data_IF_646896009931
#
_entry.id   IF_646896009931
#
_cell.length_a   1.000
_cell.length_b   1.000
_cell.length_c   1.000
_cell.angle_alpha   90.00
_cell.angle_beta   90.00
_cell.angle_gamma   90.00
#
_symmetry.space_group_name_H-M   'P 1'
#
loop_
_entity.id
_entity.type
_entity.pdbx_description
1 polymer ?
#
# COMPACT_ATOMS: atom_id res chain seq x y z
N UNK A 1 -53.33 -7.18 -57.79
CA UNK A 1 -52.83 -5.66 -57.32
C UNK A 1 -52.06 -6.31 -55.85
N UNK A 2 -50.95 -5.95 -56.22
CA UNK A 2 -49.74 -7.03 -55.64
C UNK A 2 -49.57 -5.46 -54.97
N UNK A 3 -49.14 -5.76 -53.09
CA UNK A 3 -49.00 -4.83 -52.32
C UNK A 3 -47.87 -4.95 -52.26
N UNK A 4 -47.02 -3.10 -52.22
CA UNK A 4 -46.24 -2.49 -53.03
C UNK A 4 -44.77 -2.98 -51.38
N UNK A 5 -43.68 -2.82 -51.63
CA UNK A 5 -42.84 -3.52 -50.08
C UNK A 5 -42.19 -1.97 -50.17
N UNK A 6 -42.81 -2.24 -48.85
CA UNK A 6 -42.43 -0.79 -47.75
C UNK A 6 -40.23 -0.66 -47.60
N UNK A 7 -39.74 0.79 -48.31
CA UNK A 7 -38.98 1.01 -48.02
C UNK A 7 -38.13 0.71 -46.80
N UNK A 8 -37.37 -0.10 -46.31
CA UNK A 8 -35.91 -0.05 -45.63
C UNK A 8 -36.21 1.26 -44.53
N UNK A 9 -36.55 0.37 -43.40
CA UNK A 9 -36.33 1.23 -42.13
C UNK A 9 -35.74 0.30 -40.94
N UNK A 10 -33.87 0.48 -41.44
CA UNK A 10 -33.18 -0.45 -40.40
C UNK A 10 -31.67 -0.74 -41.01
N UNK A 11 -31.02 0.85 -40.97
CA UNK A 11 -29.39 0.67 -40.82
C UNK A 11 -29.05 1.81 -39.86
N UNK A 12 -29.68 2.51 -38.79
CA UNK A 12 -29.23 3.23 -37.78
C UNK A 12 -29.26 2.72 -36.57
N UNK A 13 -29.04 1.84 -36.13
CA UNK A 13 -29.44 0.95 -34.61
C UNK A 13 -27.98 0.55 -34.48
N UNK A 14 -26.91 0.71 -34.86
CA UNK A 14 -25.50 0.01 -35.05
C UNK A 14 -24.59 0.84 -34.27
N UNK A 15 -24.94 2.10 -33.57
CA UNK A 15 -23.79 2.47 -32.94
C UNK A 15 -23.77 3.47 -31.93
N UNK A 16 -24.63 3.14 -30.74
CA UNK A 16 -24.96 3.77 -29.59
C UNK A 16 -24.48 2.66 -28.38
N UNK A 17 -23.12 2.75 -28.13
CA UNK A 17 -23.08 2.11 -26.91
C UNK A 17 -24.45 2.32 -25.56
N UNK A 18 -25.11 1.00 -25.20
CA UNK A 18 -25.70 1.40 -23.87
C UNK A 18 -25.38 2.34 -23.14
N UNK A 19 -26.13 3.49 -22.14
CA UNK A 19 -25.18 3.29 -21.04
C UNK A 19 -24.52 2.84 -20.22
N UNK A 20 -25.22 1.01 -20.20
CA UNK A 20 -24.16 0.47 -19.06
C UNK A 20 -22.89 -0.05 -19.27
N UNK A 21 -22.93 -0.46 -20.70
CA UNK A 21 -21.40 -0.45 -21.70
C UNK A 21 -20.77 0.79 -22.01
N UNK A 22 -21.17 2.14 -21.89
CA UNK A 22 -20.17 3.06 -21.45
C UNK A 22 -19.73 3.32 -20.32
N UNK A 23 -20.68 3.14 -19.59
CA UNK A 23 -20.28 3.09 -17.82
C UNK A 23 -18.89 1.55 -17.72
N UNK A 24 -19.06 0.33 -18.08
CA UNK A 24 -18.24 -0.60 -18.41
C UNK A 24 -16.86 0.25 -18.94
N UNK A 25 -16.86 0.51 -20.09
CA UNK A 25 -15.19 1.46 -20.25
C UNK A 25 -15.15 2.07 -19.94
N UNK A 26 -16.03 2.94 -19.04
CA UNK A 26 -14.91 3.89 -18.53
C UNK A 26 -14.14 3.25 -17.11
N UNK A 27 -14.91 2.59 -16.42
CA UNK A 27 -14.47 1.75 -15.38
C UNK A 27 -13.06 1.16 -15.84
N UNK A 28 -13.05 0.27 -16.81
CA UNK A 28 -11.90 -0.19 -17.65
C UNK A 28 -10.79 0.48 -17.98
N UNK A 29 -10.88 1.91 -18.70
CA UNK A 29 -10.49 3.16 -18.64
C UNK A 29 -9.62 3.47 -17.23
N UNK A 30 -10.43 3.52 -16.15
CA UNK A 30 -10.03 3.93 -15.17
C UNK A 30 -8.85 3.11 -14.51
N UNK A 31 -9.45 1.88 -14.53
CA UNK A 31 -8.11 0.75 -14.46
C UNK A 31 -6.82 0.47 -15.17
N UNK A 32 -6.81 0.82 -16.17
CA UNK A 32 -5.72 0.83 -16.94
C UNK A 32 -5.43 2.38 -16.64
N UNK A 33 -5.71 2.86 -16.55
CA UNK A 33 -4.87 4.62 -15.81
C UNK A 33 -4.17 4.24 -14.16
N UNK A 34 -5.27 3.65 -13.82
CA UNK A 34 -4.45 3.23 -12.26
C UNK A 34 -3.10 2.16 -12.67
N UNK A 35 -3.15 1.28 -13.29
CA UNK A 35 -2.07 0.25 -14.07
C UNK A 35 -1.24 0.80 -14.46
N UNK A 36 -1.43 1.43 -15.31
CA UNK A 36 -0.28 2.99 -15.46
C UNK A 36 0.72 3.64 -15.24
N UNK A 37 -0.25 4.27 -14.15
CA UNK A 37 0.31 4.98 -13.30
C UNK A 37 0.92 4.43 -11.95
N UNK A 38 0.15 3.29 -10.93
CA UNK A 38 1.07 2.34 -10.23
C UNK A 38 2.45 1.87 -10.87
N UNK A 39 2.17 1.39 -12.01
CA UNK A 39 3.87 0.77 -12.52
C UNK A 39 4.29 1.80 -12.22
N UNK A 40 4.49 2.70 -12.99
CA UNK A 40 5.58 4.15 -12.91
C UNK A 40 6.06 4.31 -11.32
N UNK A 41 5.02 4.50 -10.74
CA UNK A 41 4.87 5.65 -9.59
C UNK A 41 5.72 4.19 -8.74
N UNK A 42 5.62 3.03 -8.37
CA UNK A 42 5.79 1.81 -7.96
C UNK A 42 7.57 1.20 -8.28
N UNK A 43 7.92 1.47 -9.42
CA UNK A 43 9.04 1.70 -10.20
C UNK A 43 9.59 2.54 -9.59
N UNK A 44 9.42 3.99 -9.78
CA UNK A 44 10.09 4.90 -9.34
C UNK A 44 10.75 4.93 -8.10
N UNK A 45 9.48 4.44 -7.14
CA UNK A 45 9.76 4.23 -5.53
C UNK A 45 11.13 2.73 -5.42
N UNK A 46 10.58 1.98 -6.18
CA UNK A 46 11.55 0.86 -6.13
C UNK A 46 13.58 1.31 -6.19
N UNK A 47 13.30 1.71 -7.19
CA UNK A 47 14.60 2.68 -7.83
C UNK A 47 14.95 3.07 -7.28
N UNK A 48 14.01 4.70 -5.99
CA UNK A 48 14.57 5.80 -5.20
C UNK A 48 15.00 4.72 -3.61
N UNK A 49 14.38 3.76 -3.16
CA UNK A 49 14.60 3.34 -2.41
C UNK A 49 15.72 2.42 -2.12
N UNK A 50 15.80 1.44 -3.17
CA UNK A 50 16.85 0.63 -3.55
C UNK A 50 17.98 1.40 -3.80
N UNK A 51 18.36 2.56 -4.30
CA UNK A 51 19.81 3.38 -4.10
C UNK A 51 19.51 3.61 -2.68
N UNK A 52 18.91 3.70 -1.76
CA UNK A 52 19.41 4.50 -0.54
C UNK A 52 19.43 2.86 0.27
N UNK A 53 19.37 2.05 -0.10
CA UNK A 53 19.78 0.73 0.79
C UNK A 53 20.86 0.39 1.41
N UNK A 54 21.79 1.15 1.21
CA UNK A 54 23.34 1.35 1.82
C UNK A 54 23.46 1.77 3.38
N UNK A 55 22.41 2.13 3.80
CA UNK A 55 22.27 2.95 5.42
C UNK A 55 22.70 2.31 6.01
N UNK A 56 23.97 2.89 6.50
CA UNK A 56 24.45 2.03 7.87
C UNK A 56 23.61 2.03 9.47
N UNK A 57 22.41 2.37 9.53
CA UNK A 57 21.31 2.67 10.33
C UNK A 57 20.27 1.51 10.45
N UNK A 58 20.03 0.71 11.60
CA UNK A 58 19.26 -0.21 11.51
C UNK A 58 17.86 0.13 11.21
N UNK A 59 17.14 1.01 11.92
CA UNK A 59 16.17 1.67 11.86
C UNK A 59 15.84 1.79 10.58
N UNK A 60 17.13 2.60 9.89
CA UNK A 60 16.42 2.93 8.58
C UNK A 60 16.56 1.91 7.08
N UNK A 61 17.48 0.58 7.59
CA UNK A 61 17.37 -0.53 7.11
C UNK A 61 16.30 -1.26 7.00
N UNK A 62 15.66 -1.63 8.48
CA UNK A 62 14.59 -2.89 8.24
C UNK A 62 13.24 -1.37 7.69
N UNK A 63 13.24 -0.17 7.88
CA UNK A 63 11.55 0.86 7.31
C UNK A 63 12.27 0.55 5.89
N UNK A 64 13.48 0.45 5.00
CA UNK A 64 13.52 0.61 3.63
C UNK A 64 13.18 -1.11 3.19
N UNK A 65 13.83 -1.94 3.99
CA UNK A 65 12.93 -3.12 3.29
C UNK A 65 11.19 -3.29 3.68
N UNK A 66 10.68 -2.69 4.49
CA UNK A 66 9.74 -2.94 4.59
C UNK A 66 8.95 -1.71 3.13
N UNK A 67 9.36 -0.88 3.04
CA UNK A 67 9.13 0.25 1.79
C UNK A 67 9.18 -0.57 0.74
N UNK A 68 9.98 -1.46 -0.03
CA UNK A 68 10.59 -2.53 -0.74
C UNK A 68 9.64 -3.39 -1.13
N UNK A 69 9.21 -3.95 0.36
CA UNK A 69 8.21 -5.08 0.53
C UNK A 69 6.41 -4.65 -0.10
N UNK A 70 6.30 -3.52 0.76
CA UNK A 70 5.31 -2.93 0.20
C UNK A 70 5.35 -2.32 -1.56
N UNK A 71 6.42 -2.01 -1.89
CA UNK A 71 6.51 -1.71 -3.71
C UNK A 71 6.13 -3.02 -3.84
N UNK A 72 7.18 -4.07 -4.09
CA UNK A 72 6.95 -5.24 -4.48
C UNK A 72 5.63 -6.04 -4.41
N UNK A 73 4.81 -5.91 -3.13
CA UNK A 73 3.48 -5.99 -3.04
C UNK A 73 2.42 -5.56 -4.35
N UNK A 74 2.97 -3.84 -4.11
CA UNK A 74 2.12 -3.03 -5.14
C UNK A 74 2.00 -3.55 -6.65
N UNK A 75 3.09 -3.67 -6.96
CA UNK A 75 4.14 -4.75 -8.19
C UNK A 75 3.39 -5.66 -8.20
N UNK A 76 2.98 -6.28 -7.78
CA UNK A 76 2.44 -7.90 -8.24
C UNK A 76 0.98 -7.56 -7.98
N UNK A 77 0.91 -6.74 -7.26
CA UNK A 77 -0.92 -6.89 -7.18
C UNK A 77 -1.34 -6.14 -8.88
N UNK A 78 -0.45 -4.96 -9.10
CA UNK A 78 -0.84 -4.45 -10.28
C UNK A 78 -0.51 -5.31 -11.58
N UNK A 79 0.38 -6.24 -11.46
CA UNK A 79 0.67 -7.57 -12.60
C UNK A 79 -0.44 -8.18 -12.57
N UNK A 80 -1.09 -8.47 -11.45
CA UNK A 80 -2.23 -9.86 -11.33
C UNK A 80 -3.40 -9.69 -10.86
N UNK A 81 -3.72 -8.36 -10.41
CA UNK A 81 -4.74 -8.23 -9.96
C UNK A 81 -6.15 -7.63 -10.68
N UNK A 82 -5.45 -6.41 -11.23
CA UNK A 82 -5.59 -4.74 -11.71
C UNK A 82 -6.18 -5.32 -13.22
N UNK A 83 -5.72 -6.02 -14.24
CA UNK A 83 -5.69 -6.51 -15.67
C UNK A 83 -6.79 -7.33 -15.22
N UNK A 84 -6.61 -8.23 -14.09
CA UNK A 84 -7.86 -9.17 -14.11
C UNK A 84 -9.43 -8.48 -14.23
N UNK A 85 -9.33 -7.13 -13.46
CA UNK A 85 -10.41 -6.30 -12.99
C UNK A 85 -10.64 -5.80 -14.02
N UNK A 86 -10.00 -4.86 -15.03
CA UNK A 86 -9.99 -4.46 -16.44
C UNK A 86 -10.95 -5.20 -16.86
N UNK A 87 -10.26 -6.41 -17.67
CA UNK A 87 -10.68 -7.81 -18.34
C UNK A 87 -12.36 -7.73 -18.00
N UNK A 88 -12.65 -7.69 -16.83
CA UNK A 88 -13.88 -8.41 -16.09
C UNK A 88 -15.18 -6.98 -16.35
N UNK A 89 -14.53 -5.95 -16.14
CA UNK A 89 -15.30 -4.46 -16.99
C UNK A 89 -15.67 -4.64 -18.62
N UNK A 90 -15.40 -5.36 -19.62
CA UNK A 90 -15.33 -5.31 -20.66
C UNK A 90 -16.16 -6.53 -21.24
N UNK A 91 -16.93 -6.97 -19.96
CA UNK A 91 -17.76 -7.99 -20.51
C UNK A 91 -18.96 -7.91 -19.37
N UNK A 92 -20.62 -8.35 -19.07
CA UNK A 92 -21.63 -8.49 -18.02
C UNK A 92 -21.26 -9.35 -17.63
N UNK A 93 -20.28 -10.71 -18.09
CA UNK A 93 -20.55 -11.82 -17.62
C UNK A 93 -18.96 -12.37 -16.84
N UNK A 94 -18.32 -12.90 -16.47
CA UNK A 94 -17.30 -14.03 -15.92
C UNK A 94 -17.00 -14.44 -17.62
N UNK A 95 -16.03 -14.65 -17.77
CA UNK A 95 -15.46 -15.13 -18.86
C UNK A 95 -14.07 -15.68 -18.72
N UNK A 96 -13.16 -15.46 -18.00
CA UNK A 96 -11.78 -15.39 -17.37
C UNK A 96 -11.23 -16.98 -16.40
N UNK A 97 -12.46 -17.60 -16.73
CA UNK A 97 -12.17 -19.13 -16.22
C UNK A 97 -12.02 -19.00 -14.59
N UNK A 98 -12.48 -20.63 -14.37
CA UNK A 98 -12.02 -20.36 -13.03
C UNK A 98 -10.54 -19.87 -12.06
N UNK A 99 -9.43 -20.49 -12.70
CA UNK A 99 -8.01 -20.22 -12.53
C UNK A 99 -7.79 -18.85 -12.09
N UNK A 100 -8.36 -17.89 -13.07
CA UNK A 100 -8.04 -16.35 -12.76
C UNK A 100 -9.23 -15.91 -11.70
N UNK A 101 -10.32 -16.19 -11.72
CA UNK A 101 -10.96 -16.10 -10.81
C UNK A 101 -10.75 -16.17 -9.34
N UNK A 102 -10.07 -17.57 -8.41
CA UNK A 102 -9.17 -17.73 -7.66
C UNK A 102 -8.14 -17.20 -7.53
N UNK A 103 -6.89 -16.86 -8.03
CA UNK A 103 -5.55 -16.37 -8.36
C UNK A 103 -5.99 -14.90 -8.20
N UNK A 104 -6.56 -14.14 -8.75
CA UNK A 104 -6.69 -12.82 -9.01
C UNK A 104 -7.09 -12.25 -7.27
N UNK A 105 -8.08 -12.92 -6.89
CA UNK A 105 -8.97 -12.17 -5.51
C UNK A 105 -7.99 -13.02 -4.70
N UNK A 106 -7.26 -14.24 -4.24
CA UNK A 106 -6.35 -14.38 -3.55
C UNK A 106 -5.73 -13.89 -3.64
N UNK A 107 -4.71 -13.11 -4.61
CA UNK A 107 -3.42 -12.38 -4.44
C UNK A 107 -4.03 -11.02 -3.69
N UNK A 108 -4.98 -10.40 -4.13
CA UNK A 108 -5.97 -9.07 -4.00
C UNK A 108 -6.03 -9.40 -2.52
N UNK A 109 -6.09 -10.39 -1.66
CA UNK A 109 -6.05 -10.38 -0.43
C UNK A 109 -4.60 -10.48 -0.01
N UNK A 110 -4.08 -11.52 -0.13
CA UNK A 110 -2.47 -11.72 0.14
C UNK A 110 -1.42 -10.56 -0.22
N UNK A 111 -2.12 -9.68 -1.02
CA UNK A 111 -0.83 -8.47 -1.35
C UNK A 111 -1.30 -7.06 -0.53
N UNK A 112 -2.81 -7.52 -0.57
CA UNK A 112 -3.57 -5.90 0.56
C UNK A 112 -3.43 -6.31 2.03
N UNK A 113 -3.14 -7.38 2.48
CA UNK A 113 -2.54 -7.99 3.85
C UNK A 113 -1.35 -7.71 4.30
N UNK A 114 -0.62 -8.30 3.29
CA UNK A 114 1.16 -7.55 3.08
C UNK A 114 1.55 -5.96 2.89
N UNK A 115 1.04 -5.63 2.08
CA UNK A 115 1.29 -3.90 1.92
C UNK A 115 1.13 -3.45 3.65
N UNK A 116 -0.60 -4.30 3.84
CA UNK A 116 -1.17 -3.57 5.42
C UNK A 116 0.22 -3.44 6.85
N UNK A 117 0.49 -4.84 6.85
CA UNK A 117 1.14 -5.33 7.62
C UNK A 117 2.62 -4.91 7.83
N UNK A 118 3.32 -4.51 6.67
CA UNK A 118 4.36 -4.03 6.53
C UNK A 118 4.03 -2.10 6.93
N UNK A 119 2.93 -1.81 6.50
CA UNK A 119 2.68 -0.15 7.06
C UNK A 119 2.83 -0.33 8.29
N UNK A 120 1.77 -0.89 9.19
CA UNK A 120 1.88 -1.17 10.99
C UNK A 120 3.23 -1.59 11.51
N UNK A 121 3.79 -2.55 10.47
CA UNK A 121 5.33 -2.88 11.29
C UNK A 121 6.18 -1.51 11.02
N UNK A 122 6.04 -0.93 9.76
CA UNK A 122 6.59 0.58 10.05
C UNK A 122 6.29 1.66 10.80
N UNK A 123 5.57 1.38 11.21
CA UNK A 123 4.82 2.47 11.93
C UNK A 123 5.58 2.39 13.77
N UNK A 124 5.62 0.73 13.92
CA UNK A 124 5.95 0.21 15.27
C UNK A 124 7.37 0.28 15.39
N UNK A 125 8.03 -0.06 14.00
CA UNK A 125 9.81 0.17 14.29
C UNK A 125 9.83 2.11 15.32
N UNK A 126 9.12 2.93 13.88
CA UNK A 126 9.38 4.66 14.40
C UNK A 126 8.77 4.78 15.86
N UNK A 127 7.89 3.75 15.95
CA UNK A 127 7.43 4.51 17.58
C UNK A 127 8.50 3.92 18.79
N UNK A 128 8.67 2.77 18.24
CA UNK A 128 9.83 2.11 19.37
C UNK A 128 11.22 3.15 19.29
N UNK A 129 11.87 3.11 18.23
CA UNK A 129 12.78 4.32 18.14
C UNK A 129 12.75 5.70 18.55
N UNK A 130 11.46 6.20 19.01
CA UNK A 130 10.75 7.56 19.45
C UNK A 130 10.89 7.59 21.41
N UNK A 131 9.95 5.90 21.17
CA UNK A 131 10.23 6.32 22.54
C UNK A 131 10.75 5.34 23.74
N UNK A 132 11.88 4.09 22.95
CA UNK A 132 13.05 3.86 23.92
C UNK A 132 14.30 3.95 22.89
N UNK A 133 14.75 4.96 22.86
CA UNK A 133 15.97 5.43 21.84
C UNK A 133 17.19 4.29 22.54
N UNK A 134 17.10 3.95 23.44
CA UNK A 134 18.58 2.97 24.09
C UNK A 134 17.88 1.39 23.57
N UNK A 135 16.99 1.20 23.08
CA UNK A 135 16.63 -0.06 22.41
C UNK A 135 17.76 -0.23 21.25
N UNK A 136 18.67 -1.39 21.05
CA UNK A 136 19.28 -1.69 19.94
C UNK A 136 18.24 -2.62 19.23
N UNK A 137 17.71 -1.79 17.90
CA UNK A 137 17.25 -2.54 16.65
C UNK A 137 18.25 -3.56 16.15
N UNK A 138 17.46 -4.54 15.45
CA UNK A 138 17.96 -5.81 15.08
C UNK A 138 18.74 -5.08 13.58
N UNK A 139 20.55 -5.51 13.51
CA UNK A 139 20.75 -4.69 12.10
C UNK A 139 20.81 -5.67 10.97
N UNK A 140 20.41 -7.03 11.37
CA UNK A 140 21.19 -7.94 10.42
C UNK A 140 20.22 -8.67 9.52
N UNK A 141 20.37 -9.24 8.20
CA UNK A 141 19.91 -9.30 6.79
C UNK A 141 18.37 -10.52 7.74
N UNK A 142 18.87 -11.42 8.61
CA UNK A 142 17.86 -11.88 9.22
C UNK A 142 16.29 -11.70 9.52
N UNK A 143 16.88 -10.17 10.42
CA UNK A 143 15.80 -9.30 10.91
C UNK A 143 15.03 -9.15 9.76
N UNK A 144 15.57 -8.19 8.77
CA UNK A 144 14.77 -7.90 7.18
C UNK A 144 13.67 -9.16 6.81
N UNK A 145 14.42 -9.98 6.49
CA UNK A 145 13.36 -11.03 6.03
C UNK A 145 12.52 -12.16 6.85
N UNK A 146 12.66 -12.03 8.29
CA UNK A 146 11.82 -12.36 9.03
C UNK A 146 10.47 -11.39 9.46
N UNK A 147 10.99 -10.26 9.08
CA UNK A 147 9.43 -8.85 9.26
C UNK A 147 9.33 -8.77 7.78
N UNK A 148 9.44 -8.78 6.97
CA UNK A 148 8.86 -9.18 5.05
C UNK A 148 8.42 -10.55 5.18
N UNK A 149 8.84 -11.41 5.87
CA UNK A 149 8.14 -12.59 5.74
C UNK A 149 7.27 -12.97 6.73
N UNK A 150 7.26 -12.79 7.50
CA UNK A 150 6.29 -12.51 8.39
C UNK A 150 4.57 -11.79 8.11
N UNK A 151 5.17 -10.40 7.01
CA UNK A 151 4.09 -9.75 6.56
C UNK A 151 3.34 -10.61 5.63
N UNK A 152 3.97 -11.28 4.47
CA UNK A 152 3.70 -12.14 3.27
C UNK A 152 2.92 -13.29 4.32
N UNK A 153 3.56 -14.12 5.84
CA UNK A 153 2.62 -15.28 5.69
C UNK A 153 1.50 -14.83 6.48
N UNK A 154 1.46 -13.79 7.08
CA UNK A 154 0.02 -13.16 7.57
C UNK A 154 -1.06 -12.72 6.56
N UNK A 155 -0.41 -11.85 5.24
CA UNK A 155 -1.32 -12.16 3.87
C UNK A 155 -1.73 -13.47 3.40
N UNK A 156 -1.10 -14.02 3.15
CA UNK A 156 -1.19 -15.74 2.22
C UNK A 156 -2.48 -16.21 3.28
N UNK A 157 -2.39 -16.48 4.97
CA UNK A 157 -3.16 -16.96 5.77
C UNK A 157 -4.23 -16.15 5.70
N UNK A 158 -4.19 -14.95 5.80
CA UNK A 158 -5.48 -13.94 5.52
C UNK A 158 -6.10 -14.73 4.18
N UNK A 159 -5.28 -14.80 2.77
CA UNK A 159 -6.63 -15.36 1.42
C UNK A 159 -7.04 -16.67 1.33
N UNK A 160 -6.53 -17.15 2.46
CA UNK A 160 -6.64 -18.86 2.66
C UNK A 160 -8.01 -19.00 1.99
N UNK A 161 -9.27 -18.87 2.76
CA UNK A 161 -10.75 -18.45 2.68
C UNK A 161 -11.06 -18.52 1.13
N UNK A 162 -10.45 -17.32 0.26
CA UNK A 162 -10.46 -17.26 -1.01
C UNK A 162 -9.91 -18.36 -1.32
N UNK A 163 -8.51 -18.26 -1.48
CA UNK A 163 -8.48 -19.94 -2.08
C UNK A 163 -9.52 -20.92 -2.22
N UNK A 164 -9.61 -21.67 -1.04
CA UNK A 164 -10.87 -22.74 -0.95
C UNK A 164 -11.98 -22.40 -1.50
N UNK A 165 -12.92 -21.16 -1.04
CA UNK A 165 -13.97 -21.03 -1.87
C UNK A 165 -14.46 -19.92 -3.01
N UNK A 166 -13.33 -19.12 -3.66
CA UNK A 166 -13.82 -18.50 -4.58
C UNK A 166 -13.52 -19.51 -5.56
N UNK A 167 -14.95 -19.31 -6.22
CA UNK A 167 -15.52 -20.14 -7.49
C UNK A 167 -16.27 -18.79 -8.42
N UNK A 168 -16.52 -20.21 -9.92
CA UNK A 168 -17.45 -19.51 -10.65
C UNK A 168 -18.21 -20.38 -10.85
N UNK A 169 -19.72 -19.88 -11.11
CA UNK A 169 -20.63 -20.67 -10.70
C UNK A 169 -22.11 -19.96 -11.54
N UNK A 170 -22.53 -20.66 -12.20
CA UNK A 170 -23.50 -20.46 -13.02
C UNK A 170 -24.78 -19.79 -12.22
N UNK A 171 -25.23 -18.92 -11.99
CA UNK A 171 -26.58 -17.92 -11.90
C UNK A 171 -27.47 -18.47 -12.36
N UNK A 172 -28.74 -19.41 -12.19
CA UNK A 172 -30.30 -19.14 -12.63
C UNK A 172 -29.74 -20.89 -13.37
N UNK A 173 -28.89 -22.07 -13.30
CA UNK A 173 -28.76 -23.41 -13.77
C UNK A 173 -28.01 -23.09 -15.27
N UNK A 174 -28.27 -24.39 -16.12
CA UNK A 174 -27.67 -23.94 -17.27
C UNK A 174 -27.82 -22.81 -18.24
N UNK A 175 -28.96 -21.89 -17.94
CA UNK A 175 -29.12 -20.64 -19.20
C UNK A 175 -28.55 -19.63 -18.42
N UNK A 176 -27.99 -19.32 -16.98
CA UNK A 176 -27.31 -18.52 -16.17
C UNK A 176 -26.08 -18.08 -16.93
N UNK A 177 -26.00 -16.93 -16.42
CA UNK A 177 -24.53 -16.03 -16.47
C UNK A 177 -23.34 -16.39 -15.57
N UNK A 178 -22.49 -17.12 -16.40
CA UNK A 178 -21.58 -17.45 -15.24
C UNK A 178 -20.71 -16.06 -14.80
N UNK A 179 -20.56 -16.15 -12.81
CA UNK A 179 -20.09 -15.06 -12.14
C UNK A 179 -18.86 -15.80 -11.24
N UNK A 180 -17.76 -14.70 -10.76
CA UNK A 180 -16.88 -15.65 -9.92
C UNK A 180 -17.07 -14.50 -8.75
N UNK A 181 -17.77 -15.79 -7.52
CA UNK A 181 -18.23 -15.62 -6.09
C UNK A 181 -17.44 -16.26 -5.08
N UNK A 182 -17.73 -15.80 -4.03
CA UNK A 182 -17.00 -16.17 -2.86
C UNK A 182 -17.81 -16.89 -2.27
N UNK A 183 -17.99 -18.12 -2.31
CA UNK A 183 -18.72 -19.42 -1.84
C UNK A 183 -19.20 -19.76 -0.10
N UNK A 184 -19.29 -18.60 0.83
CA UNK A 184 -19.44 -19.08 2.15
C UNK A 184 -21.04 -18.83 2.47
N UNK A 185 -21.36 -19.94 3.19
CA UNK A 185 -22.34 -19.83 4.19
C UNK A 185 -22.61 -18.34 4.72
N UNK A 186 -23.62 -17.54 4.94
CA UNK A 186 -24.17 -15.76 5.82
C UNK A 186 -23.20 -16.67 7.03
N UNK A 187 -23.21 -17.22 7.95
CA UNK A 187 -22.44 -17.46 8.85
C UNK A 187 -21.26 -17.27 8.24
N UNK A 188 -20.70 -17.99 7.74
CA UNK A 188 -19.07 -18.19 7.29
C UNK A 188 -18.40 -16.72 7.02
N UNK A 189 -19.27 -16.11 5.99
CA UNK A 189 -19.22 -14.93 5.56
C UNK A 189 -18.90 -13.68 6.85
N UNK A 190 -19.94 -13.65 7.34
CA UNK A 190 -19.95 -13.43 8.94
C UNK A 190 -19.10 -13.45 9.58
N UNK A 191 -18.12 -14.40 10.45
CA UNK A 191 -17.25 -14.47 10.84
C UNK A 191 -15.67 -14.16 10.02
N UNK A 192 -15.66 -14.70 8.48
CA UNK A 192 -14.67 -14.82 7.36
C UNK A 192 -14.73 -12.81 7.30
N UNK A 193 -15.34 -11.91 7.71
CA UNK A 193 -15.42 -10.38 7.03
C UNK A 193 -15.11 -9.98 8.68
N UNK A 194 -15.21 -10.21 9.67
CA UNK A 194 -15.47 -9.90 11.15
C UNK A 194 -14.07 -9.82 11.59
N UNK A 195 -13.55 -11.08 11.08
CA UNK A 195 -12.19 -11.29 11.51
C UNK A 195 -11.44 -10.77 10.37
N UNK A 196 -11.64 -10.64 9.37
CA UNK A 196 -10.56 -9.11 8.45
C UNK A 196 -10.83 -8.32 8.91
N UNK A 197 -12.27 -7.86 9.66
CA UNK A 197 -11.80 -6.28 9.99
C UNK A 197 -11.25 -6.07 10.92
N UNK A 198 -11.47 -7.04 12.16
CA UNK A 198 -10.26 -7.23 13.58
C UNK A 198 -9.19 -7.21 12.82
N UNK A 199 -8.62 -8.03 12.28
CA UNK A 199 -7.64 -8.27 11.85
C UNK A 199 -6.27 -7.43 11.23
N UNK A 200 -7.12 -6.46 10.44
CA UNK A 200 -6.88 -5.63 9.74
C UNK A 200 -7.03 -4.29 10.17
N UNK A 201 -8.40 -3.88 10.57
CA UNK A 201 -8.55 -2.63 11.12
C UNK A 201 -8.11 -1.83 12.30
N UNK A 202 -8.91 -3.31 13.06
CA UNK A 202 -8.20 -2.97 14.76
C UNK A 202 -6.72 -2.56 14.57
N UNK A 203 -5.71 -3.52 14.75
CA UNK A 203 -4.19 -3.18 14.76
C UNK A 203 -3.73 -2.04 14.48
N UNK A 204 -4.46 -1.25 13.04
CA UNK A 204 -4.03 -0.31 12.43
C UNK A 204 -4.33 0.96 13.23
N UNK A 205 -6.51 1.24 13.54
CA UNK A 205 -6.40 2.10 14.10
C UNK A 205 -6.15 2.43 15.70
N UNK A 206 -5.84 1.46 16.35
CA UNK A 206 -5.31 1.29 17.87
C UNK A 206 -3.94 1.17 18.14
N UNK A 207 -3.27 0.56 16.82
CA UNK A 207 -1.82 0.60 17.25
C UNK A 207 -1.27 1.83 16.55
N UNK A 208 -1.57 2.39 15.46
CA UNK A 208 -1.30 3.53 15.34
C UNK A 208 -1.51 4.55 15.99
N UNK A 209 -2.90 4.68 15.97
CA UNK A 209 -3.55 5.49 16.92
C UNK A 209 -3.41 5.93 18.15
N UNK A 210 -2.64 4.93 19.23
CA UNK A 210 -1.84 4.81 20.48
C UNK A 210 0.03 5.26 20.36
N UNK A 211 0.49 5.33 18.97
CA UNK A 211 1.44 5.04 18.70
C UNK A 211 1.61 6.83 18.53
N UNK A 212 1.08 7.08 17.26
CA UNK A 212 0.88 8.67 17.16
C UNK A 212 0.25 9.57 18.13
N UNK A 213 -0.51 8.95 18.98
CA UNK A 213 -0.88 9.92 20.18
C UNK A 213 0.16 9.91 21.02
N UNK A 214 1.04 8.92 21.60
CA UNK A 214 2.01 9.02 22.60
C UNK A 214 3.73 9.87 21.78
N UNK A 215 3.97 9.48 20.81
CA UNK A 215 4.73 10.46 19.99
C UNK A 215 4.53 11.95 20.37
N UNK A 216 3.42 12.06 19.46
CA UNK A 216 2.61 13.53 19.75
C UNK A 216 3.01 14.13 21.10
N UNK A 217 2.69 13.35 21.89
CA UNK A 217 2.92 13.97 23.34
C UNK A 217 4.05 13.71 23.67
N UNK A 218 5.20 12.73 23.58
CA UNK A 218 6.43 12.90 24.24
C UNK A 218 7.01 14.32 23.31
N UNK A 219 6.80 14.68 21.89
CA UNK A 219 7.34 15.68 21.44
C UNK A 219 6.91 16.79 21.19
N UNK A 220 5.56 17.05 22.58
CA UNK A 220 5.47 17.75 23.51
C UNK A 220 5.19 18.59 24.19
N UNK A 221 6.07 17.48 25.63
CA UNK A 221 6.24 17.51 26.52
C UNK A 221 8.28 17.28 27.03
N UNK A 222 9.03 16.73 25.96
CA UNK A 222 10.41 17.17 26.02
C UNK A 222 10.96 18.32 25.61
N UNK A 223 11.63 19.00 26.68
CA UNK A 223 12.15 20.00 26.45
C UNK A 223 12.85 20.31 25.45
N UNK A 224 12.50 21.33 24.62
CA UNK A 224 13.47 22.08 23.10
C UNK A 224 15.11 21.75 23.17
N UNK A 225 15.88 21.27 23.25
CA UNK A 225 16.91 21.22 22.89
C UNK A 225 17.62 22.20 22.32
N UNK A 226 18.39 22.32 21.65
CA UNK A 226 19.32 23.10 21.04
C UNK A 226 19.07 22.79 19.47
N UNK A 227 18.59 21.43 19.29
CA UNK A 227 18.38 21.11 17.74
C UNK A 227 16.89 20.88 17.37
N UNK A 228 16.41 22.00 17.68
CA UNK A 228 14.66 22.50 16.78
C UNK A 228 14.77 21.93 15.63
N UNK A 229 15.27 21.74 14.47
CA UNK A 229 15.58 20.61 13.33
C UNK A 229 14.90 19.71 13.32
N UNK A 230 15.49 18.23 14.42
CA UNK A 230 15.40 16.94 14.89
C UNK A 230 13.78 16.96 15.24
N UNK A 231 13.29 17.94 15.96
CA UNK A 231 11.76 17.62 16.31
C UNK A 231 11.23 17.58 15.21
N UNK A 232 11.06 18.80 14.37
CA UNK A 232 10.32 19.14 13.48
C UNK A 232 10.64 17.95 12.47
N UNK A 233 11.68 17.21 11.78
CA UNK A 233 11.80 16.10 11.24
C UNK A 233 11.25 15.39 11.54
N UNK A 234 10.79 14.85 13.25
CA UNK A 234 10.49 13.67 13.37
C UNK A 234 8.83 14.01 12.94
N UNK A 235 8.15 15.23 13.54
CA UNK A 235 6.63 15.81 13.29
C UNK A 235 6.76 15.25 11.85
N UNK A 236 7.20 16.09 10.79
CA UNK A 236 7.06 15.23 9.40
C UNK A 236 7.01 14.12 8.97
N UNK A 237 7.98 13.35 9.39
CA UNK A 237 7.99 12.08 9.22
C UNK A 237 6.69 11.36 9.68
N UNK A 238 6.03 11.84 11.10
CA UNK A 238 5.02 10.87 11.53
C UNK A 238 3.69 11.71 11.09
N UNK A 239 3.55 12.24 10.66
CA UNK A 239 2.43 13.16 9.85
C UNK A 239 2.45 11.86 8.70
N UNK A 240 3.18 12.07 7.54
CA UNK A 240 3.14 11.07 6.75
C UNK A 240 2.63 9.89 6.76
N UNK A 241 3.20 9.45 7.75
CA UNK A 241 2.73 7.80 7.99
C UNK A 241 1.41 7.79 8.20
N UNK A 242 0.79 8.48 9.21
CA UNK A 242 -0.58 8.77 9.77
C UNK A 242 -1.57 9.01 8.42
N UNK A 243 -1.11 10.37 7.39
CA UNK A 243 -1.43 10.69 5.72
C UNK A 243 -1.62 9.07 5.61
N UNK A 244 -0.59 8.66 5.08
CA UNK A 244 -0.67 7.49 4.12
C UNK A 244 -1.96 6.01 5.27
N UNK A 245 -2.17 5.87 6.08
CA UNK A 245 -2.54 4.89 6.83
C UNK A 245 -4.29 5.77 6.74
N UNK A 246 -4.68 6.86 7.03
CA UNK A 246 -5.92 7.55 6.81
C UNK A 246 -6.08 7.24 5.19
N UNK A 247 -5.39 7.69 4.37
CA UNK A 247 -5.93 7.04 2.56
C UNK A 247 -6.21 5.77 2.81
N UNK A 248 -5.23 4.98 3.36
CA UNK A 248 -5.73 3.53 3.30
C UNK A 248 -6.74 3.19 4.02
N UNK A 249 -7.63 3.46 5.06
CA UNK A 249 -8.57 3.53 5.66
C UNK A 249 -9.75 3.60 5.03
N UNK A 250 -9.70 5.23 4.15
CA UNK A 250 -10.76 5.92 3.58
C UNK A 250 -10.55 5.16 2.57
N UNK A 251 -9.76 4.53 1.57
CA UNK A 251 -10.01 4.06 0.51
C UNK A 251 -10.20 1.99 0.04
N UNK A 252 -9.75 1.35 1.45
CA UNK A 252 -10.70 0.27 1.67
C UNK A 252 -11.75 -0.06 2.34
N UNK A 253 -11.89 1.11 3.31
CA UNK A 253 -13.09 0.85 4.29
C UNK A 253 -14.38 0.71 3.37
N UNK A 254 -14.87 1.44 2.47
CA UNK A 254 -16.11 1.47 1.82
C UNK A 254 -16.16 0.05 0.87
N UNK A 255 -14.98 -0.43 0.53
CA UNK A 255 -15.42 -1.38 -0.34
C UNK A 255 -15.38 -2.77 0.90
N UNK A 256 -15.05 -2.88 1.83
CA UNK A 256 -14.75 -4.23 2.66
C UNK A 256 -16.34 -3.81 3.79
N UNK A 257 -16.48 -2.69 3.79
CA UNK A 257 -18.44 -2.64 4.41
C UNK A 257 -19.33 -3.03 3.04
N UNK A 258 -19.12 -2.85 2.56
CA UNK A 258 -19.69 -3.18 0.62
C UNK A 258 -19.89 -4.96 0.33
N UNK A 259 -18.57 -4.80 0.79
CA UNK A 259 -18.23 -6.56 0.50
C UNK A 259 -18.72 -7.46 1.73
N UNK A 260 -19.00 -6.70 2.88
CA UNK A 260 -19.66 -7.42 4.11
C UNK A 260 -21.39 -7.37 3.64
N UNK A 261 -21.52 -6.31 3.45
CA UNK A 261 -23.19 -6.26 3.62
C UNK A 261 -23.36 -7.35 2.51
N UNK A 262 -23.01 -7.43 1.30
CA UNK A 262 -22.78 -8.33 0.33
C UNK A 262 -22.84 -9.58 0.42
N UNK A 263 -21.87 -10.32 1.59
CA UNK A 263 -21.69 -11.66 1.91
C UNK A 263 -22.82 -11.89 2.56
N UNK A 264 -23.36 -11.33 3.88
CA UNK A 264 -24.33 -11.00 5.06
C UNK A 264 -25.61 -11.49 4.50
N UNK A 265 -26.18 -10.00 3.45
CA UNK A 265 -27.07 -9.86 3.35
C UNK A 265 -27.62 -9.96 1.95
N UNK A 266 -26.89 -10.00 1.02
CA UNK A 266 -26.97 -9.83 -0.57
C UNK A 266 -27.18 -8.23 -0.70
N UNK A 267 -26.26 -8.15 -2.08
CA UNK A 267 -26.98 -6.82 -2.90
C UNK A 267 -27.81 -7.25 -3.68
N UNK A 268 -28.84 -6.64 -4.03
CA UNK A 268 -29.53 -6.66 -5.30
C UNK A 268 -28.85 -6.38 -6.63
N UNK A 269 -29.83 -7.07 -7.58
CA UNK A 269 -28.97 -6.98 -8.80
C UNK A 269 -29.20 -5.91 -9.02
N UNK A 270 -29.43 -4.55 -8.87
CA UNK A 270 -29.50 -3.50 -9.69
C UNK A 270 -28.27 -2.50 -10.26
N UNK A 271 -28.80 -1.45 -10.98
CA UNK A 271 -27.80 -1.19 -11.37
C UNK A 271 -26.89 0.27 -10.67
N UNK A 272 -27.66 0.03 -9.58
CA UNK A 272 -26.75 0.92 -8.61
C UNK A 272 -26.10 0.53 -8.12
N UNK A 273 -26.46 -0.58 -7.39
CA UNK A 273 -25.42 -1.60 -6.40
C UNK A 273 -24.18 -2.07 -7.32
N UNK A 274 -24.21 -1.54 -8.80
CA UNK A 274 -23.25 -2.29 -9.80
C UNK A 274 -22.42 -0.87 -9.74
N UNK A 275 -22.79 0.29 -9.89
CA UNK A 275 -22.04 0.78 -9.96
C UNK A 275 -21.54 1.61 -8.58
N UNK A 276 -22.38 1.39 -7.38
CA UNK A 276 -21.48 1.36 -6.17
C UNK A 276 -20.03 0.30 -5.77
N UNK A 277 -20.98 -0.72 -6.43
CA UNK A 277 -19.70 -1.45 -5.99
C UNK A 277 -18.22 -1.42 -6.94
N UNK A 278 -18.83 -1.10 -7.98
CA UNK A 278 -17.17 -0.68 -8.68
C UNK A 278 -16.62 0.42 -8.44
N UNK A 279 -17.38 1.26 -7.91
CA UNK A 279 -16.63 2.86 -7.30
C UNK A 279 -15.43 2.08 -6.47
N UNK A 280 -16.63 1.65 -5.35
CA UNK A 280 -15.99 1.24 -4.16
C UNK A 280 -14.29 0.47 -4.35
N UNK A 281 -14.61 -0.41 -5.64
CA UNK A 281 -13.17 -1.34 -5.66
C UNK A 281 -12.10 -0.73 -6.77
N UNK A 282 -12.59 0.61 -7.62
CA UNK A 282 -11.75 1.22 -7.72
C UNK A 282 -11.16 2.15 -7.38
N UNK A 283 -11.59 2.50 -5.98
CA UNK A 283 -11.17 3.33 -5.43
C UNK A 283 -10.03 2.65 -4.43
N UNK A 284 -10.62 1.42 -3.85
CA UNK A 284 -9.57 0.13 -3.01
C UNK A 284 -8.35 0.40 -4.23
N UNK A 285 -8.65 -0.24 -4.77
CA UNK A 285 -7.41 -0.93 -5.93
C UNK A 285 -6.85 0.60 -6.15
N UNK A 286 -7.35 1.72 -6.59
CA UNK A 286 -6.05 2.98 -6.66
C UNK A 286 -5.39 3.06 -5.50
N UNK A 287 -5.16 2.76 -4.52
CA UNK A 287 -4.55 2.96 -3.23
C UNK A 287 -2.75 2.57 -3.70
N UNK A 288 -2.79 1.18 -4.48
CA UNK A 288 -1.14 1.10 -4.66
C UNK A 288 -0.98 2.12 -5.55
N UNK A 289 -1.46 3.33 -6.53
CA UNK A 289 -1.21 4.24 -7.27
C UNK A 289 -1.03 5.25 -6.42
N UNK A 290 -1.77 5.55 -5.17
CA UNK A 290 -1.61 7.32 -4.66
C UNK A 290 -0.95 7.15 -3.52
N UNK A 291 -0.58 5.65 -2.91
CA UNK A 291 0.48 5.11 -1.68
C UNK A 291 2.00 5.62 -2.05
N UNK A 292 2.77 5.65 -3.24
CA UNK A 292 3.54 6.13 -3.68
C UNK A 292 3.58 7.54 -4.15
N UNK A 293 2.73 8.36 -4.81
CA UNK A 293 2.70 9.54 -5.15
C UNK A 293 2.65 10.10 -3.87
N UNK A 294 1.54 9.74 -2.56
CA UNK A 294 2.22 10.45 -1.17
C UNK A 294 3.31 10.35 -1.08
N UNK A 295 4.01 9.79 -1.03
CA UNK A 295 5.48 9.43 -0.19
C UNK A 295 6.16 10.47 -1.19
N UNK A 296 6.42 10.16 -2.42
CA UNK A 296 7.02 11.66 -3.44
C UNK A 296 6.56 12.87 -3.06
N UNK A 297 5.22 12.78 -2.59
CA UNK A 297 4.53 14.28 -2.78
C UNK A 297 4.82 15.12 -0.96
N UNK A 298 4.90 14.23 -0.20
CA UNK A 298 4.99 14.92 0.99
C UNK A 298 6.29 14.81 1.59
N UNK A 299 7.24 13.49 1.69
CA UNK A 299 8.26 12.90 2.15
C UNK A 299 9.52 13.97 1.41
N UNK A 300 10.36 14.83 2.46
CA UNK A 300 10.97 15.37 1.80
C UNK A 300 12.46 14.66 1.13
N UNK A 301 12.69 13.86 2.17
CA UNK A 301 13.68 12.44 1.58
C UNK A 301 13.42 11.73 -0.08
N UNK A 302 12.16 11.52 0.17
CA UNK A 302 11.53 10.95 -1.72
C UNK A 302 11.80 11.95 -2.56
N UNK A 303 11.63 13.22 -2.34
CA UNK A 303 11.76 14.02 -3.22
C UNK A 303 13.09 14.36 -3.82
N UNK A 304 14.07 14.28 -2.58
CA UNK A 304 15.36 14.61 -2.78
C UNK A 304 15.96 13.53 -4.04
N UNK A 305 15.20 12.04 -3.04
CA UNK A 305 15.96 10.97 -4.50
C UNK A 305 15.23 10.82 -5.31
N UNK A 306 14.19 11.35 -5.60
CA UNK A 306 13.79 11.56 -7.40
C UNK A 306 14.21 12.68 -8.14
N UNK A 307 14.54 13.80 -7.20
CA UNK A 307 15.02 15.12 -7.89
C UNK A 307 16.51 14.34 -8.51
N UNK A 308 17.46 13.64 -7.49
CA UNK A 308 18.29 12.87 -8.00
C UNK A 308 18.96 12.03 -8.79
N UNK A 309 17.45 11.50 -9.28
CA UNK A 309 17.43 9.95 -10.50
C UNK A 309 17.45 10.77 -11.64
N UNK A 310 16.64 12.32 -11.60
CA UNK A 310 16.36 12.47 -12.89
C UNK A 310 17.27 13.67 -13.49
N UNK A 311 18.00 14.95 -11.99
CA UNK A 311 18.81 16.20 -11.93
C UNK A 311 20.58 15.69 -12.11
N UNK A 312 20.68 14.29 -11.53
CA UNK A 312 22.24 14.32 -11.40
C UNK A 312 22.47 13.34 -12.39
N UNK A 313 23.00 13.09 -13.58
CA UNK A 313 23.79 12.07 -14.48
C UNK A 313 24.68 11.45 -13.85
N UNK A 314 24.81 10.50 -13.76
CA UNK A 314 25.29 8.97 -13.56
C UNK A 314 27.04 9.06 -12.67
N UNK A 315 27.49 10.01 -14.09
CA UNK A 315 28.22 10.56 -14.18
C UNK A 315 29.67 10.63 -13.48
N UNK A 316 29.31 11.25 -12.07
CA UNK A 316 29.59 12.01 -10.90
C UNK A 316 29.88 10.94 -9.70
N UNK A 317 30.09 9.59 -9.57
CA UNK A 317 30.56 8.84 -9.07
C UNK A 317 31.89 8.90 -9.45
N UNK A 318 32.94 9.61 -8.80
CA UNK A 318 34.37 9.35 -8.50
C UNK A 318 34.29 8.34 -6.95
N UNK A 319 35.03 7.39 -7.29
CA UNK A 319 35.06 6.24 -6.04
C UNK A 319 36.26 7.15 -4.97
N UNK A 320 35.44 8.54 -4.28
CA UNK A 320 36.47 8.71 -3.74
C UNK A 320 35.72 10.17 -2.58
N UNK A 321 34.69 10.11 -2.65
CA UNK A 321 33.78 11.42 -2.33
C UNK A 321 32.95 10.66 -1.41
N UNK A 322 32.91 10.31 0.08
CA UNK A 322 32.21 10.13 1.54
C UNK A 322 31.10 11.28 1.15
N UNK A 323 30.43 11.21 0.64
CA UNK A 323 29.18 12.98 0.45
C UNK A 323 28.45 12.43 -0.46
N UNK A 324 26.75 12.31 0.07
CA UNK A 324 25.57 12.68 -0.77
C UNK A 324 24.43 11.63 -1.18
N UNK A 325 24.98 10.61 -0.87
CA UNK A 325 23.51 8.94 -0.82
C UNK A 325 23.49 8.79 0.82
N UNK A 326 23.63 8.92 2.15
CA UNK A 326 22.86 9.32 3.11
C UNK A 326 21.71 9.85 3.44
N UNK A 327 21.30 10.67 2.47
CA UNK A 327 20.07 11.69 3.49
C UNK A 327 19.03 11.48 3.46
N UNK A 328 18.43 10.15 2.80
CA UNK A 328 16.99 9.45 3.12
C UNK A 328 16.92 9.05 4.17
N UNK A 329 16.96 9.89 5.18
CA UNK A 329 16.78 9.70 6.52
C UNK A 329 17.33 9.99 7.69
N UNK A 330 18.75 10.72 7.64
CA UNK A 330 19.49 10.80 8.29
C UNK A 330 19.21 11.15 9.74
N UNK A 331 18.14 11.79 10.30
CA UNK A 331 17.82 12.68 11.43
C UNK A 331 16.91 11.68 12.70
N UNK A 332 17.10 10.37 13.12
CA UNK A 332 16.65 9.90 14.00
C UNK A 332 18.18 9.41 14.75
N UNK A 333 18.83 10.23 15.38
CA UNK A 333 19.39 10.24 17.06
C UNK A 333 19.76 11.20 17.70
N UNK A 334 19.45 11.26 18.72
CA UNK A 334 19.89 12.17 20.00
C UNK A 334 21.55 12.10 19.98
N UNK A 335 21.93 13.21 19.57
CA UNK A 335 23.67 13.37 19.86
C UNK A 335 23.94 12.83 20.87
N UNK A 336 25.04 11.83 20.72
CA UNK A 336 26.09 11.70 21.74
C UNK A 336 27.00 12.96 21.51
N UNK A 337 26.87 14.10 22.34
CA UNK A 337 27.91 14.76 21.93
C UNK A 337 29.19 13.88 22.74
N UNK A 338 30.44 13.55 22.25
CA UNK A 338 32.03 13.24 23.07
C UNK A 338 32.12 14.57 23.82
N UNK A 339 32.23 14.13 25.19
CA UNK A 339 32.16 15.13 26.47
C UNK A 339 34.15 15.87 25.71
N UNK A 340 34.08 16.90 26.56
CA UNK A 340 35.00 18.07 26.68
C UNK A 340 36.40 17.04 27.00
N UNK A 341 37.29 16.77 25.87
CA UNK A 341 38.65 16.35 26.46
C UNK A 341 39.06 17.09 27.41
N UNK A 342 39.57 16.79 28.57
CA UNK A 342 40.54 17.05 29.74
C UNK A 342 41.43 17.65 29.08
N UNK A 343 42.06 18.89 29.04
CA UNK A 343 43.77 19.50 28.67
C UNK A 343 44.29 18.58 29.30
N UNK A 344 45.57 17.55 29.08
CA UNK A 344 46.56 17.13 29.49
C UNK A 344 47.63 18.51 30.17
N UNK A 345 47.16 18.59 31.51
CA UNK A 345 48.29 19.48 31.99
C UNK A 345 49.56 19.15 32.25
N UNK A 346 50.71 19.59 31.29
CA UNK A 346 52.05 19.89 31.10
C UNK A 346 52.82 19.42 32.21
N UNK A 347 53.50 18.70 33.16
CA UNK A 347 54.49 18.41 34.14
C UNK A 347 55.57 19.47 34.22
N UNK A 348 55.86 19.62 35.55
CA UNK A 348 57.34 20.15 35.62
C UNK A 348 57.04 19.67 37.25
N UNK A 349 57.88 18.89 37.89
CA UNK A 349 58.99 18.98 37.78
C UNK A 349 59.86 19.24 39.04
N UNK A 350 60.57 17.97 39.64
CA UNK A 350 61.75 18.90 40.70
C UNK A 350 61.03 18.58 42.07
N UNK A 351 61.95 17.80 43.02
CA UNK A 351 62.79 17.96 44.09
C UNK A 351 62.34 17.76 45.68
N UNK A 352 61.76 17.06 46.51
CA UNK A 352 62.95 16.41 47.15
C UNK A 352 62.38 15.07 47.93
#
# INVERSE_FOLDING_TARGET
MEPRPEPNATFTSGLTATPEQLLRLIFAGVCGLILLVGLVANGLMLVVVGRASGAPRPLLALTNSLMVNITLSDLLFLACVVPVLLLSFLRPHWWLGPVLCTASQATNNATMFCTFYSMVATALLRHVAVAWPDVALPSGWGARLLLCGAAWVLGLTASLPTWLFQRVVVEGGAVGAPACLLLLSPAQASCYFSLLGALAFLPCTLGLGCSFGHVGWLLRTRPRGPSGESVREHQENAGLILVVLVVFVLMWGPCSVLGYVAAVGGLPATPVAFVASSLCTILAYSNCAVSPILCFYLSRPFRAGLRDLFCRPRAARHPGGVGGAGMVMESIQPGLHPGPGRPLGSGEGLRR
#
